data_IF_796408481367
#
_entry.id   IF_796408481367
#
_cell.length_a   1.000
_cell.length_b   1.000
_cell.length_c   1.000
_cell.angle_alpha   90.00
_cell.angle_beta   90.00
_cell.angle_gamma   90.00
#
_symmetry.space_group_name_H-M   'P 1'
#
loop_
_entity.id
_entity.type
_entity.pdbx_description
1 polymer ?
#
# COMPACT_ATOMS: atom_id res chain seq x y z
N UNK A 1 -14.68 -30.75 -24.75
CA UNK A 1 -13.70 -30.61 -23.56
C UNK A 1 -12.75 -29.87 -24.03
N UNK A 2 -12.91 -28.63 -24.14
CA UNK A 2 -11.68 -27.62 -23.73
C UNK A 2 -11.10 -27.89 -22.72
N UNK A 3 -10.01 -27.71 -22.82
CA UNK A 3 -8.75 -28.02 -21.91
C UNK A 3 -8.50 -26.85 -21.87
N UNK A 4 -9.95 -26.37 -20.31
CA UNK A 4 -9.08 -24.95 -19.71
C UNK A 4 -8.24 -24.99 -19.29
N UNK A 5 -6.77 -24.38 -19.99
CA UNK A 5 -5.16 -24.44 -19.32
C UNK A 5 -5.57 -23.57 -17.81
N UNK A 6 -5.14 -24.71 -16.69
CA UNK A 6 -4.72 -23.90 -15.46
C UNK A 6 -3.91 -22.41 -15.79
N UNK A 7 -4.53 -21.09 -15.23
CA UNK A 7 -3.56 -19.95 -15.31
C UNK A 7 -2.42 -20.25 -14.85
N UNK A 8 -1.26 -19.76 -15.17
CA UNK A 8 -0.19 -19.18 -14.89
C UNK A 8 -0.54 -17.96 -13.67
N UNK A 9 0.33 -18.94 -12.86
CA UNK A 9 0.06 -18.09 -11.35
C UNK A 9 1.57 -17.79 -11.16
N UNK A 10 2.58 -16.45 -11.47
CA UNK A 10 3.49 -16.02 -10.59
C UNK A 10 3.54 -15.48 -9.12
N UNK A 11 4.38 -15.86 -8.50
CA UNK A 11 5.10 -15.58 -6.91
C UNK A 11 5.63 -14.63 -7.63
N UNK A 12 5.73 -13.11 -7.37
CA UNK A 12 6.39 -11.78 -7.20
C UNK A 12 6.49 -11.00 -5.62
N UNK A 13 7.48 -10.51 -5.50
CA UNK A 13 7.88 -9.88 -4.20
C UNK A 13 7.81 -8.49 -4.57
N UNK A 14 7.12 -7.68 -3.79
CA UNK A 14 6.73 -6.27 -3.38
C UNK A 14 7.62 -5.83 -2.33
N UNK A 15 8.73 -5.09 -2.54
CA UNK A 15 9.30 -4.35 -1.45
C UNK A 15 8.81 -4.01 -0.05
N UNK A 16 9.49 -4.67 0.74
CA UNK A 16 8.87 -4.67 2.23
C UNK A 16 8.36 -2.84 2.76
N UNK A 17 7.51 -3.23 3.40
CA UNK A 17 6.77 -2.08 4.63
C UNK A 17 7.44 -2.92 6.18
N UNK A 18 8.97 -2.07 6.24
CA UNK A 18 9.33 -2.43 7.52
C UNK A 18 8.69 -1.65 8.45
N UNK A 19 7.67 -1.87 9.29
CA UNK A 19 7.42 -0.51 10.18
C UNK A 19 8.57 -0.87 11.82
N UNK A 20 9.29 0.06 11.88
CA UNK A 20 9.95 0.17 13.01
C UNK A 20 9.43 -0.45 14.61
N UNK A 21 10.05 -1.17 14.91
CA UNK A 21 9.63 -1.97 16.53
C UNK A 21 9.99 -0.99 17.37
N UNK A 22 8.55 -0.90 18.34
CA UNK A 22 8.50 0.54 19.07
C UNK A 22 8.79 -1.18 20.56
N UNK A 23 9.14 -0.92 21.78
CA UNK A 23 9.26 -1.86 23.09
C UNK A 23 7.61 -1.42 23.92
N UNK A 24 6.53 -2.02 23.30
CA UNK A 24 5.21 -2.21 24.12
C UNK A 24 5.61 -2.05 25.40
N UNK A 25 4.46 -1.71 26.38
CA UNK A 25 4.23 -2.23 27.87
C UNK A 25 3.84 -4.14 27.62
N UNK A 26 4.48 -4.22 28.92
CA UNK A 26 3.88 -6.19 28.98
C UNK A 26 2.65 -5.56 29.21
N UNK A 27 1.98 -6.47 28.55
CA UNK A 27 0.47 -6.83 28.55
C UNK A 27 0.51 -8.83 28.77
N UNK A 28 0.29 -9.07 29.96
CA UNK A 28 1.25 -10.73 30.44
C UNK A 28 0.58 -11.75 29.69
N UNK A 29 -0.03 -11.22 28.06
CA UNK A 29 -0.28 -12.57 27.24
C UNK A 29 0.66 -12.09 25.85
N UNK A 30 1.86 -12.74 26.13
CA UNK A 30 2.96 -12.82 25.09
C UNK A 30 1.84 -13.93 24.21
N UNK A 31 1.47 -13.64 23.53
CA UNK A 31 0.69 -14.20 22.10
C UNK A 31 0.72 -13.29 20.71
N UNK A 32 1.71 -14.20 19.64
CA UNK A 32 2.04 -13.85 18.78
C UNK A 32 0.16 -13.03 18.21
N UNK A 33 -0.11 -12.32 17.45
CA UNK A 33 -1.20 -11.35 16.63
C UNK A 33 -0.99 -11.34 15.14
N UNK A 34 -1.85 -12.00 14.56
CA UNK A 34 -1.79 -11.78 13.32
C UNK A 34 -3.14 -10.83 13.12
N UNK A 35 -2.64 -10.29 11.84
CA UNK A 35 -3.43 -9.44 11.11
C UNK A 35 -3.18 -9.59 9.15
N UNK A 36 -4.58 -9.74 8.65
CA UNK A 36 -4.56 -9.85 6.96
C UNK A 36 -5.27 -8.60 6.86
N UNK A 37 -4.86 -8.09 5.32
CA UNK A 37 -5.33 -7.42 4.69
C UNK A 37 -4.98 -7.29 3.11
N UNK A 38 -6.21 -7.39 2.28
CA UNK A 38 -6.25 -7.28 0.68
C UNK A 38 -6.14 -6.56 -0.42
N UNK A 39 -5.20 -6.01 -1.54
CA UNK A 39 -5.56 -5.56 -2.49
C UNK A 39 -5.31 -6.42 -3.95
N UNK A 40 -5.97 -5.93 -4.87
CA UNK A 40 -5.91 -6.27 -6.21
C UNK A 40 -6.30 -5.18 -7.21
N UNK A 41 -5.15 -5.42 -8.67
CA UNK A 41 -5.07 -4.47 -9.56
C UNK A 41 -5.20 -5.35 -11.19
N UNK A 42 -5.66 -5.05 -11.31
CA UNK A 42 -5.79 -5.21 -13.32
C UNK A 42 -4.86 -3.99 -13.89
N UNK A 43 -3.99 -4.54 -14.61
CA UNK A 43 -2.55 -3.70 -15.48
C UNK A 43 -3.21 -3.61 -16.65
N UNK A 44 -3.19 -2.75 -17.42
CA UNK A 44 -3.42 -1.83 -18.17
C UNK A 44 -3.34 -3.09 -19.86
N UNK A 45 -2.64 -4.35 -19.50
CA UNK A 45 -1.76 -5.18 -20.36
C UNK A 45 -3.13 -6.74 -20.37
N UNK A 46 -3.91 -6.19 -19.40
CA UNK A 46 -4.84 -7.05 -18.73
C UNK A 46 -4.06 -7.99 -17.75
N UNK A 47 -2.93 -8.08 -17.58
CA UNK A 47 -2.54 -8.67 -16.12
C UNK A 47 -3.27 -8.39 -15.09
N UNK A 48 -3.44 -9.54 -14.08
CA UNK A 48 -4.37 -9.40 -12.89
C UNK A 48 -3.28 -10.28 -11.54
N UNK A 49 -3.15 -9.10 -10.82
CA UNK A 49 -2.67 -8.91 -9.18
C UNK A 49 -3.45 -8.99 -8.36
N UNK A 50 -3.54 -10.26 -7.22
CA UNK A 50 -3.80 -10.31 -6.01
C UNK A 50 -2.93 -9.48 -4.66
N UNK A 51 -2.91 -9.35 -3.86
CA UNK A 51 -1.77 -8.49 -3.09
C UNK A 51 -2.73 -9.51 -1.64
N UNK A 52 -1.96 -10.01 -1.10
CA UNK A 52 -2.21 -10.39 0.55
C UNK A 52 -1.23 -9.80 1.63
N UNK A 53 -1.40 -8.59 2.39
CA UNK A 53 -0.63 -8.14 3.52
C UNK A 53 -1.29 -8.92 4.16
N UNK A 54 0.14 -9.28 5.46
CA UNK A 54 0.06 -10.28 6.41
C UNK A 54 0.88 -9.36 7.87
N UNK A 55 0.07 -9.10 8.71
CA UNK A 55 0.99 -8.65 9.82
C UNK A 55 1.34 -9.59 11.22
N UNK A 56 2.16 -9.21 11.63
CA UNK A 56 2.54 -10.19 12.85
C UNK A 56 3.39 -9.60 13.92
N UNK A 57 2.32 -9.30 15.24
CA UNK A 57 2.80 -8.61 16.36
C UNK A 57 3.46 -9.73 17.15
N UNK A 58 4.61 -9.76 17.62
CA UNK A 58 4.93 -10.65 18.57
C UNK A 58 6.44 -10.27 19.15
N UNK A 59 6.93 -10.64 20.40
CA UNK A 59 8.15 -9.95 20.95
C UNK A 59 8.19 -8.30 20.97
N UNK A 60 7.48 -7.81 20.90
CA UNK A 60 7.36 -5.95 20.60
C UNK A 60 7.68 -5.88 19.27
N UNK A 61 7.85 -6.57 18.64
CA UNK A 61 8.40 -6.48 16.90
C UNK A 61 6.81 -7.07 16.23
N UNK A 62 6.64 -5.59 15.62
CA UNK A 62 5.47 -5.41 14.19
C UNK A 62 6.30 -5.58 13.25
N UNK A 63 5.76 -6.26 12.40
CA UNK A 63 6.41 -6.59 10.76
C UNK A 63 4.93 -6.71 9.67
N UNK A 64 4.36 -6.29 8.79
CA UNK A 64 3.67 -5.83 7.62
C UNK A 64 4.77 -6.57 6.51
N UNK A 65 4.31 -7.73 6.34
CA UNK A 65 4.85 -8.43 4.85
C UNK A 65 3.49 -8.59 3.80
N UNK A 66 4.10 -8.43 2.40
CA UNK A 66 2.92 -8.08 1.66
C UNK A 66 3.51 -9.23 0.44
N UNK A 67 2.66 -9.96 0.01
CA UNK A 67 3.03 -10.95 -1.00
C UNK A 67 1.84 -10.59 -2.22
N UNK A 68 2.72 -11.05 -3.23
CA UNK A 68 1.68 -10.16 -4.36
C UNK A 68 1.78 -11.79 -5.43
N UNK A 69 0.66 -12.49 -5.79
CA UNK A 69 0.04 -13.36 -7.04
C UNK A 69 -0.35 -12.58 -8.09
N UNK A 70 0.87 -12.76 -9.43
CA UNK A 70 0.13 -12.65 -10.87
C UNK A 70 -0.35 -13.25 -11.74
N UNK A 71 -1.31 -13.24 -12.69
CA UNK A 71 -1.79 -14.91 -13.56
C UNK A 71 -2.33 -13.62 -14.96
N UNK A 72 -2.09 -14.34 -15.77
CA UNK A 72 -2.71 -13.56 -17.38
C UNK A 72 -4.20 -13.59 -16.88
N UNK A 73 -4.73 -12.01 -16.93
CA UNK A 73 -5.61 -12.08 -16.55
C UNK A 73 -6.96 -11.85 -17.69
N UNK A 74 -6.79 -12.42 -19.24
CA UNK A 74 -7.41 -12.03 -20.32
C UNK A 74 -8.90 -12.89 -20.01
N UNK A 75 -8.82 -14.06 -19.23
CA UNK A 75 -9.84 -15.23 -19.68
C UNK A 75 -10.29 -15.40 -17.66
N UNK A 76 -9.73 -15.08 -16.81
CA UNK A 76 -10.34 -15.12 -15.89
C UNK A 76 -11.09 -13.62 -15.56
N UNK A 77 -12.24 -14.22 -15.04
CA UNK A 77 -12.72 -12.91 -13.81
C UNK A 77 -12.60 -13.17 -12.72
N UNK A 78 -12.25 -11.99 -12.14
CA UNK A 78 -12.07 -11.26 -10.43
C UNK A 78 -13.03 -12.29 -9.33
N UNK A 79 -14.36 -12.67 -9.98
CA UNK A 79 -15.07 -13.87 -9.61
C UNK A 79 -14.35 -15.15 -9.61
N UNK A 80 -13.69 -15.57 -10.09
CA UNK A 80 -13.20 -17.18 -10.35
C UNK A 80 -12.08 -16.93 -9.39
N UNK A 81 -11.35 -15.91 -9.67
CA UNK A 81 -10.03 -15.69 -8.69
C UNK A 81 -10.17 -15.35 -7.15
N UNK A 82 -11.50 -14.72 -7.08
CA UNK A 82 -11.53 -14.79 -5.48
C UNK A 82 -12.82 -15.77 -4.99
N UNK A 83 -12.15 -17.10 -4.90
CA UNK A 83 -12.90 -18.53 -4.36
C UNK A 83 -11.74 -19.02 -3.54
N UNK A 84 -12.41 -20.23 -2.67
CA UNK A 84 -11.43 -21.35 -1.93
C UNK A 84 -10.30 -21.65 -2.92
N UNK A 85 -10.29 -21.88 -3.81
CA UNK A 85 -9.40 -22.61 -4.46
C UNK A 85 -8.23 -21.88 -5.18
N UNK A 86 -8.51 -20.48 -4.84
CA UNK A 86 -7.00 -19.54 -5.39
C UNK A 86 -6.51 -18.85 -4.26
N UNK A 87 -7.50 -18.27 -3.04
CA UNK A 87 -7.69 -17.38 -2.26
C UNK A 87 -6.58 -18.29 -0.75
N UNK A 88 -7.24 -19.38 -0.50
CA UNK A 88 -6.72 -20.74 0.27
C UNK A 88 -5.05 -20.95 0.54
N UNK A 89 -4.75 -21.57 -1.00
CA UNK A 89 -3.46 -21.43 -0.82
C UNK A 89 -2.69 -19.68 -1.16
N UNK A 90 -2.64 -18.91 -1.85
CA UNK A 90 -2.51 -17.72 -1.56
C UNK A 90 -2.17 -17.15 -0.36
N UNK A 91 -3.15 -17.58 0.86
CA UNK A 91 -3.26 -16.72 1.90
C UNK A 91 -2.61 -17.71 2.86
N UNK A 92 -2.36 -18.99 2.70
CA UNK A 92 -1.11 -20.12 3.26
C UNK A 92 0.12 -19.08 3.43
N UNK A 93 0.21 -19.24 2.15
CA UNK A 93 1.77 -18.66 1.19
C UNK A 93 2.07 -17.41 2.08
N UNK A 94 1.35 -16.46 2.03
CA UNK A 94 2.06 -15.06 2.45
C UNK A 94 1.75 -14.96 3.96
N UNK A 95 1.30 -16.13 4.91
CA UNK A 95 1.31 -16.21 6.45
C UNK A 95 2.71 -16.78 6.43
N UNK A 96 3.17 -17.83 5.57
CA UNK A 96 4.58 -18.41 5.51
C UNK A 96 5.66 -17.46 4.84
N UNK A 97 5.75 -16.96 3.70
CA UNK A 97 6.09 -15.51 3.54
C UNK A 97 6.43 -14.71 5.06
N UNK A 98 5.46 -14.29 5.80
CA UNK A 98 5.21 -13.54 6.68
C UNK A 98 6.14 -13.61 7.99
N UNK A 99 6.35 -15.05 8.80
CA UNK A 99 7.12 -15.77 9.01
C UNK A 99 8.56 -15.90 9.12
N UNK A 100 8.23 -15.90 7.77
CA UNK A 100 9.87 -16.19 7.33
C UNK A 100 10.90 -14.47 7.49
N UNK A 101 9.86 -13.66 7.43
CA UNK A 101 10.52 -12.60 7.17
C UNK A 101 10.60 -11.59 8.59
N UNK A 102 9.72 -12.52 9.27
CA UNK A 102 9.67 -11.63 11.11
C UNK A 102 10.52 -12.63 11.77
N UNK A 103 11.21 -13.64 11.15
CA UNK A 103 12.63 -14.76 11.66
C UNK A 103 13.99 -14.20 11.07
N UNK A 104 13.81 -13.59 9.86
CA UNK A 104 15.01 -13.13 9.12
C UNK A 104 14.93 -11.65 10.26
N UNK A 105 14.29 -10.96 10.11
CA UNK A 105 14.80 -9.64 10.94
C UNK A 105 15.18 -9.83 12.38
N UNK A 106 14.34 -10.71 13.18
CA UNK A 106 14.98 -11.05 14.74
C UNK A 106 16.38 -11.25 14.73
N UNK A 107 16.44 -12.12 13.49
CA UNK A 107 18.00 -13.18 13.63
C UNK A 107 18.97 -11.98 13.29
N UNK A 108 18.84 -10.88 12.27
CA UNK A 108 19.52 -9.60 11.92
C UNK A 108 19.74 -8.35 12.95
N UNK A 109 19.06 -8.78 14.00
CA UNK A 109 18.69 -7.35 14.75
C UNK A 109 19.11 -7.97 16.55
N UNK A 110 19.37 -9.63 16.67
CA UNK A 110 19.41 -10.15 17.91
C UNK A 110 18.42 -10.51 18.67
N UNK A 111 17.58 -10.58 17.82
CA UNK A 111 15.79 -10.75 19.15
C UNK A 111 15.59 -12.19 19.16
N UNK A 112 15.77 -12.35 20.62
CA UNK A 112 15.50 -14.29 21.34
C UNK A 112 14.09 -13.98 20.27
N UNK A 113 14.22 -15.22 19.54
CA UNK A 113 12.35 -15.90 19.19
C UNK A 113 12.10 -16.96 20.53
N UNK A 114 10.71 -16.93 20.89
CA UNK A 114 10.05 -18.00 21.68
C UNK A 114 10.44 -19.06 20.57
N UNK A 115 9.75 -20.73 21.76
CA UNK A 115 9.59 -21.77 20.55
C UNK A 115 8.36 -21.72 20.21
N UNK A 116 7.41 -20.56 20.68
CA UNK A 116 6.26 -21.17 20.86
C UNK A 116 5.52 -20.41 19.79
N UNK A 117 5.81 -19.97 18.24
CA UNK A 117 5.12 -19.14 17.25
C UNK A 117 4.91 -20.32 16.37
N UNK A 118 3.94 -21.40 16.54
CA UNK A 118 2.85 -22.53 16.30
C UNK A 118 2.14 -21.67 14.87
N UNK A 119 1.98 -21.85 13.91
CA UNK A 119 1.50 -21.44 13.06
C UNK A 119 -0.12 -22.43 12.70
N UNK A 120 -0.68 -21.88 13.24
CA UNK A 120 -2.70 -22.63 13.17
C UNK A 120 -3.22 -22.27 11.69
N UNK A 121 -3.12 -23.82 11.36
CA UNK A 121 -3.74 -23.64 9.76
C UNK A 121 -5.63 -23.39 9.93
N UNK A 122 -5.78 -22.74 10.75
CA UNK A 122 -6.87 -22.19 11.03
C UNK A 122 -7.43 -20.74 10.80
N UNK A 123 -5.96 -20.21 10.72
CA UNK A 123 -6.03 -18.62 10.35
C UNK A 123 -5.88 -18.22 8.85
N UNK A 124 -5.19 -19.71 7.99
CA UNK A 124 -5.55 -19.58 6.83
C UNK A 124 -7.04 -19.33 6.41
N UNK A 125 -7.88 -20.48 7.06
CA UNK A 125 -9.25 -21.12 6.15
C UNK A 125 -10.09 -18.94 6.48
N UNK A 126 -9.69 -18.85 8.06
CA UNK A 126 -10.41 -17.73 8.05
C UNK A 126 -9.96 -16.07 7.43
N UNK A 127 -9.19 -16.11 7.32
CA UNK A 127 -8.33 -14.96 6.38
C UNK A 127 -8.93 -15.06 4.87
N UNK A 128 -8.35 -16.32 4.52
CA UNK A 128 -8.96 -16.59 2.64
C UNK A 128 -10.59 -16.15 3.17
N UNK A 129 -11.29 -16.31 3.84
CA UNK A 129 -13.47 -16.60 4.01
C UNK A 129 -13.29 -15.02 4.08
N UNK A 130 -12.45 -14.37 4.98
CA UNK A 130 -12.46 -12.45 4.95
C UNK A 130 -12.44 -12.45 4.36
N UNK A 131 -11.45 -12.19 2.81
CA UNK A 131 -10.57 -11.77 1.96
C UNK A 131 -12.17 -11.81 0.98
N UNK A 132 -12.27 -13.36 0.55
CA UNK A 132 -13.70 -13.67 -0.46
C UNK A 132 -14.59 -12.62 -0.17
N UNK A 133 -15.39 -12.84 1.36
CA UNK A 133 -16.20 -11.80 1.55
C UNK A 133 -16.38 -10.80 1.38
N UNK A 134 -15.37 -9.74 2.01
CA UNK A 134 -14.78 -8.62 1.49
C UNK A 134 -15.11 -8.54 0.37
N UNK A 135 -14.24 -9.11 -1.20
CA UNK A 135 -14.25 -9.03 -2.30
C UNK A 135 -15.58 -8.90 -2.63
N UNK A 136 -16.48 -10.34 -2.30
CA UNK A 136 -17.77 -10.27 -3.13
C UNK A 136 -19.32 -9.41 -2.80
N UNK A 137 -18.83 -9.20 -1.40
CA UNK A 137 -20.19 -8.20 -0.82
C UNK A 137 -19.97 -6.70 -0.78
N UNK A 138 -18.75 -6.45 -1.20
CA UNK A 138 -18.36 -5.40 -0.92
C UNK A 138 -17.37 -4.34 -2.21
N UNK A 139 -16.42 -4.99 -2.41
CA UNK A 139 -15.72 -4.38 -3.31
C UNK A 139 -16.15 -4.51 -4.98
N UNK A 140 -16.57 -5.86 -5.36
CA UNK A 140 -17.26 -6.20 -6.85
C UNK A 140 -18.54 -5.17 -6.92
N UNK A 141 -18.88 -4.91 -6.36
CA UNK A 141 -19.86 -3.80 -6.49
C UNK A 141 -19.58 -2.37 -6.78
N UNK A 142 -18.52 -1.90 -5.70
CA UNK A 142 -17.52 -0.58 -5.98
C UNK A 142 -17.02 -0.60 -7.37
N UNK A 143 -16.27 -1.66 -7.55
CA UNK A 143 -15.64 -1.48 -8.68
C UNK A 143 -16.31 -1.76 -10.43
N UNK A 144 -18.01 -2.29 -10.00
CA UNK A 144 -18.66 -2.39 -11.46
C UNK A 144 -19.48 -0.85 -11.38
N UNK A 145 -19.32 -0.02 -10.79
CA UNK A 145 -20.01 1.22 -10.06
C UNK A 145 -18.32 2.32 -10.67
N UNK A 146 -17.18 1.81 -10.93
CA UNK A 146 -16.32 2.63 -10.77
C UNK A 146 -15.81 1.91 -12.39
N UNK A 147 -16.32 0.98 -12.92
CA UNK A 147 -15.03 0.40 -14.23
C UNK A 147 -14.52 1.27 -15.28
N UNK A 148 -15.33 2.44 -15.55
CA UNK A 148 -14.61 3.29 -16.60
C UNK A 148 -13.00 4.07 -15.88
N UNK A 149 -13.51 4.37 -14.51
CA UNK A 149 -12.48 5.09 -13.71
C UNK A 149 -11.13 3.83 -13.75
N UNK A 150 -11.36 2.68 -13.49
CA UNK A 150 -10.35 1.41 -13.21
C UNK A 150 -10.00 1.12 -14.81
N UNK A 151 -10.70 1.00 -15.66
CA UNK A 151 -10.19 0.91 -16.98
C UNK A 151 -8.98 1.64 -17.66
N UNK A 152 -9.54 3.22 -17.20
CA UNK A 152 -9.04 4.75 -18.11
C UNK A 152 -7.49 4.88 -17.33
N UNK A 153 -6.27 5.00 -18.68
CA UNK A 153 -5.43 5.91 -17.81
C UNK A 153 -5.17 7.65 -17.19
N UNK A 154 -5.51 7.45 -15.80
CA UNK A 154 -5.72 9.02 -15.20
C UNK A 154 -4.30 10.08 -14.93
N UNK A 155 -3.12 9.21 -15.19
CA UNK A 155 -2.02 9.79 -15.00
C UNK A 155 -0.93 8.68 -15.73
N UNK A 156 -0.10 9.60 -16.58
CA UNK A 156 1.61 8.80 -16.99
C UNK A 156 2.34 9.61 -16.78
N UNK A 157 3.28 9.19 -16.28
CA UNK A 157 4.55 9.41 -16.28
C UNK A 157 5.58 8.69 -16.96
N UNK A 158 6.26 9.67 -17.64
CA UNK A 158 6.97 9.08 -18.24
C UNK A 158 9.21 8.79 -17.38
N UNK A 159 9.58 7.88 -17.69
CA UNK A 159 10.39 7.24 -17.01
C UNK A 159 11.80 8.33 -17.24
N UNK A 160 12.75 8.69 -15.89
CA UNK A 160 13.32 9.75 -15.96
C UNK A 160 12.94 11.39 -15.92
N UNK A 161 12.22 11.55 -15.64
CA UNK A 161 11.14 12.92 -15.58
C UNK A 161 11.21 12.93 -13.99
N UNK A 162 11.23 14.59 -13.66
CA UNK A 162 10.98 15.04 -12.55
C UNK A 162 9.62 14.39 -11.53
N UNK A 163 8.97 13.86 -12.16
CA UNK A 163 8.11 12.67 -11.54
C UNK A 163 8.82 11.49 -10.51
N UNK A 164 10.00 11.23 -10.66
CA UNK A 164 10.96 10.40 -9.83
C UNK A 164 11.24 11.08 -8.49
N UNK A 165 11.25 12.27 -8.35
CA UNK A 165 11.47 13.27 -7.21
C UNK A 165 10.39 13.24 -6.49
N UNK A 166 9.39 13.49 -7.58
CA UNK A 166 7.59 13.54 -6.70
C UNK A 166 7.37 12.23 -6.13
N UNK A 167 7.25 11.19 -6.49
CA UNK A 167 7.11 9.84 -5.95
C UNK A 167 7.88 9.25 -4.89
N UNK A 168 9.23 9.66 -5.18
CA UNK A 168 10.66 9.18 -4.02
C UNK A 168 9.91 10.23 -2.74
N UNK A 169 10.23 11.22 -2.78
CA UNK A 169 9.58 12.33 -1.96
C UNK A 169 8.40 12.00 -0.82
N UNK A 170 7.36 11.61 -2.19
CA UNK A 170 5.96 11.33 -1.71
C UNK A 170 5.77 10.40 -0.40
N UNK A 171 6.30 9.33 -1.29
CA UNK A 171 6.69 7.99 -0.90
C UNK A 171 7.07 8.06 0.90
N UNK A 172 8.54 8.31 0.51
CA UNK A 172 9.10 8.59 1.93
C UNK A 172 9.03 9.54 2.77
N UNK A 173 7.96 10.59 2.73
CA UNK A 173 7.12 11.32 4.08
C UNK A 173 6.40 10.70 4.23
N UNK A 174 5.65 9.78 3.88
CA UNK A 174 4.37 8.98 3.97
C UNK A 174 4.62 7.51 5.08
N UNK A 175 5.79 7.21 4.05
CA UNK A 175 6.43 5.73 5.53
C UNK A 175 7.33 6.64 6.66
N UNK A 176 7.65 7.17 6.37
CA UNK A 176 8.19 8.39 8.11
C UNK A 176 6.49 8.35 8.83
N UNK A 177 5.44 9.18 8.52
CA UNK A 177 4.69 9.12 9.02
C UNK A 177 3.58 7.94 9.58
N UNK A 178 3.90 6.91 8.76
CA UNK A 178 2.94 6.01 9.18
C UNK A 178 3.45 4.68 9.86
N UNK A 179 4.45 4.49 9.35
CA UNK A 179 5.51 3.05 9.75
C UNK A 179 7.05 3.25 10.81
N UNK A 180 7.70 4.46 10.12
CA UNK A 180 8.79 4.43 10.40
C UNK A 180 9.53 5.18 11.38
N UNK A 181 8.96 6.56 11.49
CA UNK A 181 9.34 7.80 12.67
C UNK A 181 8.08 7.79 14.00
N UNK A 182 9.33 7.27 14.75
CA UNK A 182 8.99 6.95 16.26
C UNK A 182 8.28 8.53 17.12
N UNK A 183 8.46 9.40 16.35
CA UNK A 183 7.62 10.74 16.62
C UNK A 183 6.55 10.79 16.26
N UNK A 184 6.03 10.24 15.49
CA UNK A 184 4.48 10.09 14.95
C UNK A 184 4.00 8.78 15.71
N UNK A 185 2.68 8.81 15.98
CA UNK A 185 1.59 8.08 16.67
C UNK A 185 1.48 7.01 15.01
N UNK A 186 2.28 6.29 14.44
CA UNK A 186 2.42 5.50 13.27
C UNK A 186 0.99 4.77 13.18
N UNK A 187 0.82 3.76 14.18
CA UNK A 187 -0.70 3.00 14.55
C UNK A 187 -1.90 4.03 14.25
N UNK A 188 -2.31 5.26 15.11
CA UNK A 188 -3.44 6.19 14.84
C UNK A 188 -3.31 6.86 13.74
N UNK A 189 -2.06 7.07 12.64
CA UNK A 189 -1.94 7.64 11.60
C UNK A 189 -2.29 7.11 10.06
N UNK A 190 -2.24 5.58 10.69
CA UNK A 190 -2.15 4.35 9.77
C UNK A 190 -4.42 4.21 9.93
N UNK A 191 -5.10 4.10 11.10
CA UNK A 191 -5.95 3.99 10.93
C UNK A 191 -6.70 5.20 10.46
N UNK A 192 -6.36 7.27 10.57
CA UNK A 192 -7.03 7.88 10.26
C UNK A 192 -6.80 8.13 8.24
N UNK A 193 -5.49 7.96 8.10
CA UNK A 193 -5.06 7.57 6.59
C UNK A 193 -6.11 6.39 5.66
N UNK A 194 -6.39 5.67 6.19
CA UNK A 194 -6.78 4.42 5.88
C UNK A 194 -8.21 4.69 5.67
N UNK A 195 -8.95 5.95 6.76
CA UNK A 195 -10.77 5.84 6.43
C UNK A 195 -10.12 6.86 4.84
N UNK A 196 -9.52 7.70 4.82
CA UNK A 196 -9.32 8.00 3.30
C UNK A 196 -8.48 7.48 1.94
N UNK A 197 -7.71 6.54 2.32
CA UNK A 197 -6.71 6.10 1.40
C UNK A 197 -6.95 4.70 1.83
N UNK A 198 -7.51 3.25 1.24
CA UNK A 198 -6.54 2.83 2.22
C UNK A 198 -5.55 1.59 2.41
N UNK A 199 -5.26 1.60 3.02
CA UNK A 199 -3.76 1.14 3.06
C UNK A 199 -3.22 0.56 2.36
N UNK A 200 -3.70 -1.26 1.87
CA UNK A 200 -3.78 -1.78 1.27
C UNK A 200 -3.46 -1.33 -0.49
N UNK A 201 -4.15 -0.45 -0.75
CA UNK A 201 -4.18 0.51 -2.05
C UNK A 201 -3.31 1.41 -1.73
N UNK A 202 -2.97 2.11 -1.03
CA UNK A 202 -1.66 3.10 -0.79
C UNK A 202 -0.11 2.04 -1.11
N UNK A 203 -0.20 0.65 -0.60
CA UNK A 203 1.18 0.14 -0.71
C UNK A 203 1.19 0.56 -2.26
N UNK A 204 0.33 -0.59 -3.21
CA UNK A 204 -0.23 -1.13 -4.41
C UNK A 204 0.62 0.16 -5.13
N UNK A 205 -0.21 1.69 -4.71
CA UNK A 205 -0.16 3.08 -5.81
C UNK A 205 1.64 3.38 -5.34
N UNK A 206 2.07 2.70 -4.00
CA UNK A 206 3.41 3.40 -4.23
C UNK A 206 4.17 2.34 -4.80
N UNK A 207 4.51 0.87 -4.87
CA UNK A 207 5.06 0.14 -5.55
C UNK A 207 5.03 0.58 -7.33
N UNK A 208 3.40 0.70 -7.35
CA UNK A 208 3.72 0.97 -9.04
C UNK A 208 4.55 2.06 -9.07
N UNK A 209 4.57 3.41 -8.72
CA UNK A 209 5.31 4.35 -8.94
C UNK A 209 6.50 4.53 -8.79
N UNK A 210 7.46 3.94 -7.50
CA UNK A 210 8.22 3.38 -7.66
C UNK A 210 8.96 2.47 -8.37
N UNK A 211 8.28 1.72 -9.56
CA UNK A 211 9.05 1.46 -11.06
C UNK A 211 9.65 2.43 -12.37
N UNK A 212 8.36 3.97 -11.86
CA UNK A 212 9.76 4.80 -12.63
C UNK A 212 10.87 5.20 -13.21
N UNK A 213 11.81 4.48 -12.07
CA UNK A 213 12.78 4.63 -12.36
C UNK A 213 13.56 3.62 -13.65
N UNK A 214 12.50 2.80 -13.82
CA UNK A 214 12.90 1.57 -14.56
C UNK A 214 12.46 1.21 -15.87
N UNK A 215 10.76 1.92 -15.54
CA UNK A 215 9.67 2.19 -16.95
C UNK A 215 8.91 3.42 -16.70
N UNK A 216 7.93 3.30 -17.55
CA UNK A 216 6.66 4.13 -17.56
C UNK A 216 5.95 4.00 -16.45
N UNK A 217 5.36 5.15 -15.53
CA UNK A 217 4.25 4.77 -14.90
C UNK A 217 2.86 4.89 -15.41
N UNK A 218 1.83 4.20 -15.42
CA UNK A 218 0.79 4.18 -15.90
C UNK A 218 -0.66 4.10 -14.44
N UNK A 219 -1.30 5.13 -14.27
CA UNK A 219 -1.98 4.76 -12.92
C UNK A 219 -3.39 4.93 -13.27
N UNK A 220 -4.52 4.35 -13.70
CA UNK A 220 -5.88 4.54 -13.75
C UNK A 220 -6.09 5.40 -12.83
N UNK A 221 -7.46 6.03 -13.15
CA UNK A 221 -8.13 7.09 -12.22
C UNK A 221 -8.19 7.05 -11.12
N UNK A 222 -8.47 5.71 -10.34
CA UNK A 222 -8.63 5.80 -9.13
C UNK A 222 -7.54 5.76 -7.85
N UNK A 223 -6.58 5.25 -8.74
CA UNK A 223 -5.26 5.26 -8.27
C UNK A 223 -4.35 6.67 -8.20
N UNK A 224 -4.57 7.21 -9.73
CA UNK A 224 -4.23 8.53 -9.16
C UNK A 224 -4.92 9.73 -8.87
N UNK A 225 -6.11 9.22 -8.42
CA UNK A 225 -6.37 10.28 -7.58
C UNK A 225 -6.02 9.77 -5.79
N UNK A 226 -5.68 8.97 -5.72
CA UNK A 226 -5.06 7.98 -4.22
C UNK A 226 -3.87 8.59 -4.45
N UNK A 227 -3.36 8.68 -5.45
CA UNK A 227 -1.82 9.45 -5.42
C UNK A 227 -1.70 10.85 -5.13
N UNK A 228 -2.55 11.18 -5.93
CA UNK A 228 -2.96 12.68 -5.42
C UNK A 228 -3.19 13.23 -4.03
N UNK A 229 -3.66 12.74 -3.47
CA UNK A 229 -4.11 12.46 -1.58
C UNK A 229 -2.78 12.43 -0.96
N UNK A 230 -1.89 11.15 -1.25
CA UNK A 230 -0.78 10.93 -0.91
C UNK A 230 0.11 12.27 -1.25
N UNK A 231 0.55 13.10 -2.26
CA UNK A 231 0.67 13.94 -2.66
C UNK A 231 0.33 15.02 -1.78
N UNK A 232 -0.48 15.35 -1.76
CA UNK A 232 -1.42 16.60 -0.76
C UNK A 232 -0.80 16.21 0.90
N UNK A 233 -1.00 15.23 1.05
CA UNK A 233 -0.46 14.66 2.46
C UNK A 233 0.72 15.33 2.70
N UNK A 234 1.80 14.50 2.18
CA UNK A 234 3.02 14.88 2.02
C UNK A 234 3.58 16.00 1.58
N UNK A 235 3.04 17.28 1.02
CA UNK A 235 3.34 18.70 0.95
C UNK A 235 2.24 19.26 2.09
N UNK A 236 1.93 18.90 2.84
CA UNK A 236 0.96 19.18 3.76
C UNK A 236 1.78 19.41 5.14
N UNK A 237 2.28 18.05 5.14
CA UNK A 237 3.34 17.84 6.48
C UNK A 237 4.61 18.69 6.20
N UNK A 238 5.40 18.56 5.02
CA UNK A 238 6.50 19.38 4.98
C UNK A 238 6.21 21.06 4.87
N UNK A 239 5.25 21.44 4.54
CA UNK A 239 4.88 23.08 4.94
C UNK A 239 4.29 23.06 6.28
N UNK A 240 3.44 22.35 6.73
CA UNK A 240 2.72 22.04 8.53
C UNK A 240 3.65 22.28 9.48
N UNK A 241 2.73 22.34 10.41
CA UNK A 241 3.46 22.60 11.87
C UNK A 241 4.50 20.99 12.44
N UNK A 242 4.54 20.31 11.82
CA UNK A 242 5.55 18.64 11.81
C UNK A 242 6.64 19.15 10.66
N UNK A 243 6.85 20.36 10.08
CA UNK A 243 8.05 20.23 8.89
C UNK A 243 9.10 19.81 9.48
N UNK A 244 9.75 20.76 10.77
CA UNK A 244 10.77 20.35 11.38
C UNK A 244 10.96 19.09 11.37
N UNK A 245 9.90 17.78 11.95
CA UNK A 245 10.53 16.84 12.13
C UNK A 245 10.75 15.99 10.98
N UNK A 246 9.73 16.11 10.07
CA UNK A 246 9.63 15.34 8.24
C UNK A 246 11.01 16.04 7.90
N UNK A 247 11.42 17.00 7.72
CA UNK A 247 12.29 18.07 7.02
C UNK A 247 13.97 16.71 7.41
N UNK A 248 13.73 16.95 9.05
CA UNK A 248 14.89 15.71 9.62
C UNK A 248 14.85 14.79 9.31
N UNK A 249 13.51 13.90 9.01
CA UNK A 249 13.72 12.36 8.64
C UNK A 249 13.85 11.93 7.55
N UNK A 250 14.01 12.84 6.53
CA UNK A 250 14.14 12.99 5.07
C UNK A 250 15.16 13.25 4.48
N UNK A 251 15.94 14.13 4.97
CA UNK A 251 17.02 14.46 5.40
C UNK A 251 18.45 13.24 5.62
N UNK A 252 17.75 12.26 6.54
CA UNK A 252 18.27 11.01 6.95
C UNK A 252 18.10 9.70 6.12
N UNK A 253 17.25 9.86 5.10
CA UNK A 253 17.54 9.05 4.01
C UNK A 253 18.07 9.60 2.47
N UNK A 254 18.72 10.42 1.98
CA UNK A 254 19.39 11.66 1.75
C UNK A 254 18.96 12.52 0.88
N UNK A 255 17.63 12.39 1.12
CA UNK A 255 16.93 14.05 0.33
C UNK A 255 17.17 15.07 0.80
N UNK A 256 18.23 16.21 0.28
CA UNK A 256 18.40 17.10 0.75
C UNK A 256 17.59 18.13 0.65
N UNK A 257 17.59 19.22 1.57
CA UNK A 257 17.30 20.46 1.46
C UNK A 257 17.04 21.05 -0.07
N UNK A 258 18.07 21.07 -0.83
CA UNK A 258 17.54 21.46 -2.48
C UNK A 258 16.51 20.74 -3.02
N UNK A 259 16.41 18.99 -3.07
CA UNK A 259 15.44 18.27 -3.17
C UNK A 259 13.88 18.29 -2.64
N UNK A 260 14.14 19.25 -1.70
CA UNK A 260 12.60 19.39 -1.08
C UNK A 260 12.22 20.46 -1.85
N UNK A 261 13.14 21.47 -2.26
CA UNK A 261 12.45 22.90 -2.58
C UNK A 261 11.86 22.45 -4.26
N UNK A 262 12.66 21.61 -5.02
CA UNK A 262 12.35 21.14 -5.81
C UNK A 262 10.84 20.61 -5.99
N UNK A 263 11.36 19.67 -4.85
CA UNK A 263 9.95 18.57 -4.88
C UNK A 263 8.62 19.63 -4.27
N UNK A 264 8.75 20.76 -3.35
CA UNK A 264 7.65 21.36 -3.49
C UNK A 264 7.15 21.91 -4.71
N UNK A 265 8.26 22.66 -5.40
CA UNK A 265 7.42 23.18 -6.67
C UNK A 265 6.82 22.47 -7.62
N UNK A 266 7.41 21.47 -7.62
CA UNK A 266 7.02 19.89 -9.20
C UNK A 266 5.33 19.60 -8.43
N UNK A 267 5.95 19.34 -7.12
CA UNK A 267 4.18 18.68 -6.53
C UNK A 267 3.01 19.65 -6.29
N UNK A 268 3.59 20.71 -6.44
CA UNK A 268 2.38 21.75 -6.25
C UNK A 268 2.05 22.22 -7.78
N UNK A 269 2.96 22.13 -8.54
CA UNK A 269 2.58 22.16 -9.76
C UNK A 269 1.70 21.09 -10.23
N UNK A 270 2.09 19.94 -10.02
CA UNK A 270 1.11 18.91 -10.59
C UNK A 270 -0.01 18.52 -9.66
N UNK A 271 -0.22 18.99 -8.44
CA UNK A 271 -1.19 18.99 -7.72
C UNK A 271 -2.47 19.86 -8.29
N UNK A 272 -1.92 21.42 -9.11
CA UNK A 272 -2.36 22.18 -9.59
C UNK A 272 -2.73 21.73 -10.95
N UNK A 273 -2.37 21.22 -11.54
CA UNK A 273 -2.64 20.59 -13.06
C UNK A 273 -3.39 19.68 -13.15
N UNK A 274 -3.66 18.72 -12.03
CA UNK A 274 -5.06 17.96 -11.75
C UNK A 274 -6.16 18.08 -11.72
N UNK A 275 -5.97 19.22 -10.40
CA UNK A 275 -6.86 20.32 -10.11
C UNK A 275 -7.98 20.99 -11.20
N UNK A 276 -6.96 21.28 -12.29
CA UNK A 276 -7.81 22.16 -13.24
C UNK A 276 -8.15 21.32 -14.37
N UNK A 277 -7.74 19.93 -14.43
CA UNK A 277 -8.29 19.03 -15.17
C UNK A 277 -9.46 17.96 -14.79
N UNK A 278 -9.40 17.74 -13.55
CA UNK A 278 -10.58 17.03 -13.06
C UNK A 278 -11.92 18.35 -13.39
N UNK A 279 -11.60 19.56 -12.46
CA UNK A 279 -12.69 20.71 -13.01
C UNK A 279 -13.40 20.13 -14.37
N UNK A 280 -12.26 20.45 -15.44
CA UNK A 280 -12.53 20.76 -16.33
C UNK A 280 -13.26 19.38 -17.41
N UNK A 281 -13.34 18.48 -16.85
CA UNK A 281 -13.87 17.20 -17.14
C UNK A 281 -14.99 17.20 -16.14
N UNK A 282 -15.46 17.65 -15.66
CA UNK A 282 -17.21 17.85 -14.64
C UNK A 282 -16.63 16.80 -13.89
N UNK A 283 -15.53 16.22 -13.20
CA UNK A 283 -15.44 15.22 -12.52
C UNK A 283 -14.99 15.39 -11.11
N UNK A 284 -16.51 15.50 -10.69
CA UNK A 284 -16.53 15.63 -8.98
C UNK A 284 -16.13 14.43 -8.53
N UNK A 285 -14.64 14.33 -8.07
CA UNK A 285 -14.76 12.97 -7.69
C UNK A 285 -15.39 13.52 -6.06
N UNK A 286 -16.29 12.65 -5.77
CA UNK A 286 -17.03 12.55 -4.49
C UNK A 286 -16.56 13.01 -3.04
N UNK A 287 -14.92 12.54 -3.15
CA UNK A 287 -13.90 12.37 -1.68
C UNK A 287 -12.94 13.32 -2.20
N UNK A 288 -13.01 14.31 -3.07
CA UNK A 288 -12.06 15.98 -3.20
C UNK A 288 -12.88 16.28 -2.99
N UNK A 289 -14.02 17.05 -2.94
CA UNK A 289 -14.75 18.13 -2.58
C UNK A 289 -14.04 18.76 -0.98
N UNK A 290 -13.75 17.50 -0.01
CA UNK A 290 -13.47 17.65 0.93
C UNK A 290 -11.91 17.43 1.28
N UNK A 291 -10.91 18.48 1.23
CA UNK A 291 -9.95 18.00 1.30
C UNK A 291 -9.42 18.12 2.07
N UNK A 292 -9.00 16.56 2.74
CA UNK A 292 -8.57 16.73 4.51
C UNK A 292 -7.40 17.44 4.69
N UNK A 293 -7.82 17.92 6.26
CA UNK A 293 -6.84 18.52 6.84
C UNK A 293 -5.90 17.84 7.46
N UNK A 294 -4.91 17.14 6.26
CA UNK A 294 -3.43 16.22 7.00
C UNK A 294 -2.98 16.99 8.29
N UNK A 295 -2.39 17.87 8.37
CA UNK A 295 -1.67 18.46 9.64
C UNK A 295 -2.91 18.56 10.92
N UNK A 296 -3.75 18.36 10.83
CA UNK A 296 -4.99 18.04 11.81
C UNK A 296 -5.18 16.67 12.32
N UNK A 297 -5.55 15.90 11.11
CA UNK A 297 -5.25 14.36 10.89
C UNK A 297 -4.70 13.53 11.71
N UNK A 298 -2.90 13.89 11.11
CA UNK A 298 -2.02 12.94 11.57
C UNK A 298 -1.27 13.44 12.69
N UNK A 299 -0.62 12.56 13.57
CA UNK A 299 0.04 13.11 14.91
C UNK A 299 1.14 12.63 14.51
#
# INVERSE_FOLDING_TARGET
>A
MTDTETPRIYLFFTDYIRTEIKPISINSDDEAQLSSNFDYEMLFDCTKRVYIDIGLNFNRVEIMFRSGFEFDGRELEWSDVFTPEYILPFTTEAIDLCYEAYTEYCSEHGISLSEDIVYDPTLAEEFSQSIIERYLNYRSFDDAKNAYLLSNVGLECESGTDSILVFKCTYTILDEILFSNTAFSNARNRDAFGEVIPLPRYITIKNNCMLIEVEDVLLNFVDTIYFFQCLDCALQMLVGDKSDIVASAIASKGISNEMVQEYIKAGTKQFKQFREMLQSSNASIANLGTLPDWNSLLH
#
